data_IF_890660202425
#
_entry.id   IF_890660202425
#
_cell.length_a   1.000
_cell.length_b   1.000
_cell.length_c   1.000
_cell.angle_alpha   90.00
_cell.angle_beta   90.00
_cell.angle_gamma   90.00
#
_symmetry.space_group_name_H-M   'P 1'
#
loop_
_entity.id
_entity.type
_entity.pdbx_description
1 polymer ?
#
# COMPACT_ATOMS: atom_id res chain seq x y z
N UNK A 1 -7.10 15.94 18.91
CA UNK A 1 -5.94 15.93 17.42
C UNK A 1 -6.87 14.96 16.59
N UNK A 2 -7.44 15.97 15.71
CA UNK A 2 -8.09 15.19 14.70
C UNK A 2 -7.41 14.56 13.93
N UNK A 3 -8.46 13.14 13.61
CA UNK A 3 -7.40 12.43 12.32
C UNK A 3 -7.61 13.33 10.70
N UNK A 4 -6.57 13.56 10.52
CA UNK A 4 -6.01 14.45 8.81
C UNK A 4 -6.52 13.53 8.20
N UNK A 5 -7.58 14.00 7.06
CA UNK A 5 -7.79 13.52 5.78
C UNK A 5 -6.78 13.22 4.48
N UNK A 6 -6.33 11.71 4.67
CA UNK A 6 -5.50 11.56 3.85
C UNK A 6 -5.67 11.97 2.41
N UNK A 7 -5.71 12.75 1.28
CA UNK A 7 -5.92 13.00 0.01
C UNK A 7 -4.97 12.30 -1.11
N UNK A 8 -6.18 11.15 -1.85
CA UNK A 8 -5.07 10.91 -2.79
C UNK A 8 -4.20 11.75 -4.07
N UNK A 9 -3.24 12.40 -3.49
CA UNK A 9 -2.52 12.61 -5.48
C UNK A 9 -1.48 12.54 -5.20
N UNK A 10 -0.63 11.67 -5.72
CA UNK A 10 0.91 11.65 -5.68
C UNK A 10 0.63 10.28 -6.64
N UNK A 11 1.44 10.85 -8.28
CA UNK A 11 2.22 9.78 -9.23
C UNK A 11 3.31 8.80 -8.52
N UNK A 12 3.05 7.56 -7.96
CA UNK A 12 4.26 7.08 -7.61
C UNK A 12 5.13 6.17 -8.24
N UNK A 13 5.08 6.19 -9.77
CA UNK A 13 6.23 5.33 -10.39
C UNK A 13 7.62 6.16 -10.51
N UNK A 14 7.52 5.98 -9.16
CA UNK A 14 9.38 6.37 -9.23
C UNK A 14 10.01 5.61 -10.64
N UNK A 15 10.33 5.46 -12.04
CA UNK A 15 11.04 5.21 -12.80
C UNK A 15 12.66 4.75 -12.35
N UNK A 16 12.98 4.26 -13.32
CA UNK A 16 14.44 3.84 -12.98
C UNK A 16 15.21 4.76 -13.63
N UNK A 17 16.16 4.95 -13.17
CA UNK A 17 17.12 5.96 -12.96
C UNK A 17 18.27 5.20 -14.20
N UNK A 18 18.40 4.21 -14.10
CA UNK A 18 19.49 3.89 -15.17
C UNK A 18 18.79 2.14 -15.17
N UNK A 19 20.00 1.44 -15.46
CA UNK A 19 19.58 0.18 -15.96
C UNK A 19 20.78 -0.54 -16.50
N UNK A 20 20.72 -2.10 -15.60
CA UNK A 20 22.67 -2.70 -16.32
C UNK A 20 22.07 -4.46 -16.00
N UNK A 21 22.35 -5.39 -17.04
CA UNK A 21 22.12 -6.52 -17.47
C UNK A 21 20.99 -7.33 -16.41
N UNK A 22 21.50 -7.10 -15.25
CA UNK A 22 20.71 -7.54 -13.85
C UNK A 22 20.64 -6.32 -13.05
N UNK A 23 20.50 -5.36 -13.12
CA UNK A 23 20.89 -4.72 -12.27
C UNK A 23 19.50 -3.31 -12.91
N UNK A 24 18.46 -3.07 -11.84
CA UNK A 24 17.45 -1.77 -12.19
C UNK A 24 18.29 -0.76 -11.18
N UNK A 25 18.41 0.37 -11.13
CA UNK A 25 18.62 1.64 -10.09
C UNK A 25 17.71 2.34 -10.42
N UNK A 26 16.89 2.58 -9.52
CA UNK A 26 15.37 2.99 -8.66
C UNK A 26 16.09 4.24 -7.57
N UNK A 27 15.16 5.20 -7.26
CA UNK A 27 15.26 6.44 -7.20
C UNK A 27 15.11 5.52 -5.27
N UNK A 28 16.05 5.95 -3.99
CA UNK A 28 15.63 5.33 -2.68
C UNK A 28 14.12 5.62 -2.35
N UNK A 29 13.07 4.72 -2.14
CA UNK A 29 12.17 5.02 -1.52
C UNK A 29 12.76 4.72 0.21
N UNK A 30 12.53 6.19 0.86
CA UNK A 30 12.56 6.32 2.30
C UNK A 30 10.65 6.13 2.34
N UNK A 31 10.87 4.99 3.15
CA UNK A 31 9.05 4.46 3.68
C UNK A 31 9.48 3.51 4.66
N UNK A 32 8.08 2.98 5.23
CA UNK A 32 8.15 1.76 6.43
C UNK A 32 7.34 1.24 6.10
N UNK A 33 6.89 -0.03 6.40
CA UNK A 33 6.04 -1.00 6.62
C UNK A 33 4.96 -0.26 7.45
N UNK A 34 4.05 -0.19 7.23
CA UNK A 34 2.95 0.58 7.74
C UNK A 34 2.52 0.10 9.00
N UNK A 35 2.67 -1.02 9.47
CA UNK A 35 3.03 -0.93 10.79
C UNK A 35 3.77 -0.31 11.81
N UNK A 36 4.82 -0.28 11.08
CA UNK A 36 6.09 0.69 11.87
C UNK A 36 5.70 2.27 11.87
N UNK A 37 4.84 2.49 10.84
CA UNK A 37 4.57 4.12 11.11
C UNK A 37 3.55 4.64 12.68
N UNK A 38 4.43 5.79 13.06
CA UNK A 38 3.80 6.13 14.01
C UNK A 38 2.48 6.78 14.10
N UNK A 39 1.80 7.25 13.59
CA UNK A 39 0.54 7.54 13.24
C UNK A 39 -0.35 6.26 12.79
N UNK A 40 0.17 5.36 12.23
CA UNK A 40 -0.58 4.17 11.97
C UNK A 40 -0.88 3.41 13.74
N UNK A 41 0.79 3.49 14.70
CA UNK A 41 -0.06 2.69 15.62
C UNK A 41 -1.13 3.45 16.52
N UNK A 42 -0.86 4.85 16.73
CA UNK A 42 -1.13 6.03 16.97
C UNK A 42 -2.85 5.79 17.08
N UNK A 43 -3.46 5.65 15.60
CA UNK A 43 -4.58 5.16 15.13
C UNK A 43 -5.30 3.98 15.52
N UNK A 44 -4.40 3.16 15.77
CA UNK A 44 -5.05 1.88 16.28
C UNK A 44 -5.40 1.91 17.28
N UNK A 45 -4.86 2.54 18.45
CA UNK A 45 -4.95 3.12 19.67
C UNK A 45 -6.41 4.05 19.65
N UNK A 46 -6.82 4.72 18.97
CA UNK A 46 -7.69 5.80 19.22
C UNK A 46 -9.03 5.29 19.08
N UNK A 47 -10.39 5.55 20.21
CA UNK A 47 -11.35 5.52 19.78
C UNK A 47 -12.14 4.55 18.37
N UNK A 48 -12.77 4.06 18.07
CA UNK A 48 -13.28 2.54 17.15
C UNK A 48 -13.50 3.78 15.49
N UNK A 49 -14.25 4.50 16.01
CA UNK A 49 -14.57 5.17 14.62
C UNK A 49 -13.34 6.18 13.85
N UNK A 50 -12.24 6.37 14.84
CA UNK A 50 -11.21 7.60 14.25
C UNK A 50 -10.57 6.33 13.99
N UNK A 51 -10.42 4.98 14.47
CA UNK A 51 -9.41 3.61 13.85
C UNK A 51 -9.73 3.68 12.32
N UNK A 52 -11.39 3.27 12.72
CA UNK A 52 -11.75 2.79 10.51
C UNK A 52 -11.60 4.00 10.27
N UNK A 53 -12.04 5.33 10.37
CA UNK A 53 -11.92 6.23 9.85
C UNK A 53 -10.14 6.54 9.03
N UNK A 54 -9.45 6.21 9.84
CA UNK A 54 -8.37 6.24 9.53
C UNK A 54 -7.35 5.08 8.39
N UNK A 55 -8.04 3.65 8.70
CA UNK A 55 -7.97 2.32 8.01
C UNK A 55 -8.65 2.64 6.37
N UNK A 56 -9.91 2.98 6.31
CA UNK A 56 -10.92 3.62 5.15
C UNK A 56 -9.84 4.63 4.25
N UNK A 57 -8.71 5.59 4.55
CA UNK A 57 -8.35 6.25 4.21
C UNK A 57 -6.83 5.67 3.64
N UNK A 58 -6.42 4.78 4.25
CA UNK A 58 -5.32 4.00 4.03
C UNK A 58 -5.84 3.11 2.66
N UNK A 59 -6.39 2.24 2.82
CA UNK A 59 -7.38 1.43 1.67
C UNK A 59 -7.99 2.19 0.31
N UNK A 60 -8.69 3.27 0.78
CA UNK A 60 -8.56 4.29 -0.72
C UNK A 60 -7.69 4.57 -1.43
N UNK A 61 -6.58 4.98 -0.78
CA UNK A 61 -5.04 5.06 -1.26
C UNK A 61 -4.97 4.25 -2.19
N UNK A 62 -4.83 3.06 -1.37
CA UNK A 62 -3.97 1.94 -2.18
C UNK A 62 -4.84 1.25 -3.76
N UNK A 63 -6.58 1.47 -2.94
CA UNK A 63 -6.97 1.14 -4.35
C UNK A 63 -7.49 2.25 -5.60
N UNK A 64 -6.84 3.33 -5.20
CA UNK A 64 -6.80 4.44 -5.99
C UNK A 64 -5.10 4.14 -6.86
N UNK A 65 -3.81 3.74 -6.08
CA UNK A 65 -3.08 3.81 -6.87
C UNK A 65 -2.82 2.33 -7.66
N UNK A 66 -3.46 1.31 -7.12
CA UNK A 66 -4.03 0.09 -7.78
C UNK A 66 -4.34 0.78 -9.39
N UNK A 67 -5.67 1.08 -8.90
CA UNK A 67 -6.28 1.71 -9.96
C UNK A 67 -5.56 2.32 -11.42
N UNK A 68 -4.85 3.32 -10.77
CA UNK A 68 -3.79 4.53 -11.64
C UNK A 68 -2.44 3.60 -12.26
N UNK A 69 -1.90 2.38 -11.63
CA UNK A 69 -1.60 1.83 -12.50
C UNK A 69 -2.11 1.25 -13.31
N UNK A 70 -3.57 0.75 -13.04
CA UNK A 70 -3.77 -0.27 -14.04
C UNK A 70 -4.36 0.35 -15.66
N UNK A 71 -4.83 2.13 -14.66
CA UNK A 71 -5.33 2.74 -16.44
C UNK A 71 -4.35 3.48 -17.06
N UNK A 72 -3.25 3.72 -16.22
CA UNK A 72 -1.81 3.87 -16.80
C UNK A 72 -0.98 2.85 -18.01
N UNK A 73 -1.21 1.86 -17.24
CA UNK A 73 -0.30 0.81 -17.94
C UNK A 73 -0.73 -0.79 -18.48
N UNK A 74 -1.84 -0.73 -18.42
CA UNK A 74 -2.55 -1.99 -18.39
C UNK A 74 -2.52 -2.93 -18.01
N UNK A 75 -1.58 -2.99 -16.92
CA UNK A 75 -1.09 -4.17 -15.88
C UNK A 75 -1.79 -4.21 -14.71
N UNK A 76 -1.61 -4.90 -13.83
CA UNK A 76 -2.26 -5.54 -12.93
C UNK A 76 -0.81 -6.03 -12.10
N UNK A 77 -0.80 -5.08 -10.63
CA UNK A 77 0.33 -5.56 -10.07
C UNK A 77 -0.44 -7.22 -9.33
N UNK A 78 0.52 -8.39 -9.63
CA UNK A 78 0.41 -9.53 -9.40
C UNK A 78 0.59 -10.09 -7.52
N UNK A 79 1.17 -9.11 -6.84
CA UNK A 79 1.75 -9.45 -5.71
C UNK A 79 1.99 -8.11 -5.00
N UNK A 80 0.46 -6.58 -5.24
CA UNK A 80 0.27 -6.17 -4.30
C UNK A 80 -0.05 -6.07 -2.81
N UNK A 81 0.89 -6.69 -1.76
CA UNK A 81 0.70 -7.52 -0.52
C UNK A 81 1.59 -6.00 0.10
N UNK A 82 1.15 -6.46 1.56
CA UNK A 82 1.95 -5.18 2.71
C UNK A 82 3.15 -5.48 2.24
N UNK A 83 3.85 -6.02 2.06
CA UNK A 83 5.40 -6.45 1.86
C UNK A 83 5.76 -5.68 0.73
N UNK A 84 5.20 -5.69 -0.55
CA UNK A 84 5.65 -4.94 -1.26
C UNK A 84 4.68 -3.39 -1.66
N UNK A 85 4.40 -2.98 -0.47
CA UNK A 85 3.95 -1.77 -0.34
C UNK A 85 4.10 -1.11 1.29
N UNK A 86 4.73 0.04 0.67
CA UNK A 86 5.28 0.77 1.77
C UNK A 86 4.27 2.39 1.95
N UNK A 87 4.12 2.17 3.13
CA UNK A 87 3.85 4.04 3.56
C UNK A 87 5.35 4.92 3.75
N UNK A 88 5.30 5.85 2.27
CA UNK A 88 6.46 6.64 2.41
C UNK A 88 6.06 8.24 3.10
N UNK A 89 6.94 8.68 3.82
CA UNK A 89 7.41 9.35 5.35
C UNK A 89 7.34 10.78 4.39
N UNK A 90 7.72 11.05 3.09
CA UNK A 90 7.76 11.85 2.84
C UNK A 90 6.60 12.45 2.07
N UNK A 91 6.03 11.60 1.20
CA UNK A 91 4.43 11.69 0.23
C UNK A 91 2.66 11.83 1.61
N UNK A 92 3.02 11.52 2.46
CA UNK A 92 2.60 10.27 3.42
C UNK A 92 1.40 9.87 2.93
N UNK A 93 1.75 8.98 1.31
CA UNK A 93 1.12 8.11 1.25
C UNK A 93 1.93 6.75 1.21
N UNK A 94 0.71 5.52 0.65
CA UNK A 94 0.99 3.96 0.62
C UNK A 94 1.88 4.37 -0.90
N UNK A 95 2.77 3.59 -1.34
CA UNK A 95 3.63 3.33 -2.57
C UNK A 95 3.75 2.07 -2.76
N UNK A 96 4.26 1.58 -4.26
CA UNK A 96 4.40 0.12 -4.61
C UNK A 96 5.85 0.29 -4.94
N UNK A 97 6.40 -0.88 -4.47
CA UNK A 97 7.63 -0.61 -4.34
C UNK A 97 8.50 -1.66 -5.68
N UNK A 98 7.92 -2.83 -5.53
CA UNK A 98 7.75 -3.92 -6.60
C UNK A 98 7.32 -4.04 -7.66
N UNK A 99 7.50 -4.53 -8.70
CA UNK A 99 7.38 -4.95 -10.37
C UNK A 99 7.46 -5.78 -11.19
N UNK A 100 7.79 -7.01 -10.52
CA UNK A 100 8.93 -7.68 -10.95
C UNK A 100 7.65 -9.09 -11.06
N UNK A 101 6.27 -8.86 -10.79
CA UNK A 101 5.32 -9.85 -11.08
C UNK A 101 4.07 -8.90 -11.60
N UNK A 102 4.28 -8.29 -12.63
CA UNK A 102 3.30 -7.31 -13.17
C UNK A 102 2.29 -8.08 -14.20
N UNK A 103 0.81 -8.44 -14.08
CA UNK A 103 0.34 -9.37 -15.05
C UNK A 103 -0.48 -8.61 -16.38
N UNK A 104 -0.97 -9.08 -17.53
CA UNK A 104 -1.98 -8.19 -18.36
C UNK A 104 -3.18 -8.72 -18.27
N UNK A 105 -3.61 -9.91 -17.32
CA UNK A 105 -4.59 -10.37 -16.98
C UNK A 105 -5.04 -10.16 -15.79
N UNK A 106 -6.44 -9.88 -14.92
CA UNK A 106 -7.05 -10.09 -13.81
C UNK A 106 -6.62 -11.58 -13.27
N UNK A 107 -6.89 -12.40 -14.09
CA UNK A 107 -7.19 -13.84 -14.19
C UNK A 107 -5.71 -14.37 -13.57
N UNK A 108 -4.88 -13.95 -13.81
CA UNK A 108 -3.80 -14.14 -13.69
C UNK A 108 -2.69 -13.41 -12.54
N UNK A 109 -3.40 -12.56 -11.20
CA UNK A 109 -3.13 -12.14 -10.30
C UNK A 109 -3.99 -12.65 -9.54
N UNK A 110 -3.07 -13.98 -8.46
CA UNK A 110 -3.18 -14.85 -7.48
C UNK A 110 -3.38 -13.83 -6.01
N UNK A 111 -5.02 -13.79 -5.43
CA UNK A 111 -4.70 -12.98 -4.53
C UNK A 111 -4.82 -14.56 -3.79
N UNK A 112 -4.15 -14.24 -2.42
CA UNK A 112 -4.25 -15.05 -1.41
C UNK A 112 -5.69 -15.22 -1.21
N UNK A 113 -6.27 -16.74 -1.15
CA UNK A 113 -7.45 -16.55 -0.54
C UNK A 113 -7.88 -15.83 0.84
N UNK A 114 -8.80 -15.02 1.15
CA UNK A 114 -8.99 -14.34 2.49
C UNK A 114 -8.70 -15.79 3.29
N UNK A 115 -8.20 -15.77 4.23
CA UNK A 115 -7.89 -16.81 5.06
C UNK A 115 -8.62 -17.05 6.15
N UNK A 116 -8.86 -18.23 6.01
CA UNK A 116 -10.37 -18.40 6.75
C UNK A 116 -10.39 -18.75 8.84
N UNK A 117 -9.37 -17.97 8.40
CA UNK A 117 -8.71 -17.89 10.12
C UNK A 117 -8.74 -16.57 10.51
N UNK A 118 -9.28 -15.72 9.57
CA UNK A 118 -9.66 -14.12 10.30
C UNK A 118 -9.90 -14.15 11.59
N UNK A 119 -10.54 -15.24 12.19
CA UNK A 119 -10.56 -15.17 13.60
C UNK A 119 -9.18 -14.95 14.95
N UNK A 120 -8.40 -15.10 13.92
CA UNK A 120 -7.04 -15.41 15.47
C UNK A 120 -5.93 -14.83 14.72
N UNK A 121 -5.73 -14.72 13.29
CA UNK A 121 -4.56 -14.15 13.47
C UNK A 121 -4.76 -12.19 13.63
N UNK A 122 -3.32 -11.95 14.02
CA UNK A 122 -3.38 -10.20 14.56
C UNK A 122 -3.84 -9.41 13.67
N UNK A 123 -5.25 -9.79 12.85
CA UNK A 123 -6.22 -8.79 12.22
C UNK A 123 -5.61 -7.34 12.58
N UNK A 124 -5.02 -6.66 11.83
CA UNK A 124 -5.21 -4.78 12.45
C UNK A 124 -6.66 -4.92 12.90
N UNK A 125 -7.05 -5.00 14.07
CA UNK A 125 -8.56 -4.26 14.73
C UNK A 125 -8.35 -3.17 15.63
N UNK A 126 -9.09 -2.04 15.25
CA UNK A 126 -9.46 -1.05 15.86
C UNK A 126 -9.76 -1.73 17.14
N UNK A 127 -9.34 -1.50 18.54
CA UNK A 127 -9.78 -1.85 19.72
C UNK A 127 -11.22 -0.96 19.42
N UNK A 128 -11.73 -2.16 20.37
CA UNK A 128 -13.38 -1.62 20.90
C UNK A 128 -13.62 -0.78 21.70
#
# INVERSE_FOLDING_TARGET
MEARRLTASGSSTLGPTGAAANWIVTNKVIGKKLTDVNEFKVAMTRPHADCVRYLEGIYTQFVTKYVALQKSTKLFHGDATNENTFFNDKSQLVDFIDFGNMKTSLNDVRFPPCPSSVRETKTLRCLA
#
